data_IF_538323038172
#
_entry.id   IF_538323038172
#
_cell.length_a   1.000
_cell.length_b   1.000
_cell.length_c   1.000
_cell.angle_alpha   90.00
_cell.angle_beta   90.00
_cell.angle_gamma   90.00
#
_symmetry.space_group_name_H-M   'P 1'
#
loop_
_entity.id
_entity.type
_entity.pdbx_description
1 polymer ?
#
# COMPACT_ATOMS: atom_id res chain seq x y z
N UNK A 1 -3.28 20.51 -34.62
CA UNK A 1 -3.61 18.88 -34.99
C UNK A 1 -3.96 19.08 -32.83
N UNK A 2 -4.90 18.95 -32.86
CA UNK A 2 -5.72 18.86 -31.20
C UNK A 2 -4.89 17.94 -30.20
N UNK A 3 -4.95 18.57 -28.99
CA UNK A 3 -4.51 17.58 -27.65
C UNK A 3 -5.16 16.34 -27.38
N UNK A 4 -4.57 15.28 -27.47
CA UNK A 4 -4.98 14.23 -27.16
C UNK A 4 -4.47 13.70 -25.56
N UNK A 5 -4.54 14.83 -24.33
CA UNK A 5 -4.95 14.92 -23.19
C UNK A 5 -6.71 13.59 -22.78
N UNK A 6 -6.23 12.65 -23.25
CA UNK A 6 -6.87 11.17 -22.65
C UNK A 6 -6.45 10.64 -21.11
N UNK A 7 -7.06 11.44 -20.38
CA UNK A 7 -7.06 11.00 -18.73
C UNK A 7 -8.59 9.75 -18.98
N UNK A 8 -7.80 9.12 -19.49
CA UNK A 8 -8.11 7.70 -18.78
C UNK A 8 -8.19 7.48 -17.05
N UNK A 9 -9.63 7.50 -17.13
CA UNK A 9 -10.37 7.17 -15.70
C UNK A 9 -9.24 6.49 -14.90
N UNK A 10 -8.50 6.82 -13.72
CA UNK A 10 -7.56 6.08 -13.08
C UNK A 10 -7.95 4.99 -12.09
N UNK A 11 -9.08 4.02 -12.84
CA UNK A 11 -9.31 2.81 -12.28
C UNK A 11 -8.67 1.53 -12.56
N UNK A 12 -7.59 1.20 -11.49
CA UNK A 12 -6.83 -0.06 -11.51
C UNK A 12 -7.97 -1.29 -11.97
N UNK A 13 -7.42 -2.45 -12.23
CA UNK A 13 -8.13 -3.70 -12.52
C UNK A 13 -8.52 -3.91 -10.67
N UNK A 14 -9.87 -3.80 -10.38
CA UNK A 14 -10.58 -4.61 -9.21
C UNK A 14 -9.29 -5.52 -8.93
N UNK A 15 -8.54 -5.59 -7.48
CA UNK A 15 -7.75 -6.69 -7.10
C UNK A 15 -6.22 -6.11 -7.37
N UNK A 16 -5.92 -5.35 -8.26
CA UNK A 16 -4.39 -4.89 -8.28
C UNK A 16 -3.61 -4.51 -7.03
N UNK A 17 -3.08 -5.19 -6.07
CA UNK A 17 -2.44 -4.43 -4.98
C UNK A 17 -1.35 -3.81 -5.22
N UNK A 18 -1.32 -2.72 -4.57
CA UNK A 18 -0.08 -1.84 -4.68
C UNK A 18 0.14 -1.19 -3.23
N UNK A 19 1.31 -0.66 -2.74
CA UNK A 19 1.59 -0.16 -1.24
C UNK A 19 1.43 1.53 -1.73
N UNK A 20 0.72 1.62 -1.27
CA UNK A 20 -0.43 3.79 -1.59
C UNK A 20 0.77 4.70 -1.18
N UNK A 21 2.31 4.41 -0.29
CA UNK A 21 3.15 4.89 0.23
C UNK A 21 4.36 5.05 -0.83
N UNK A 22 4.87 3.78 -1.47
CA UNK A 22 5.75 3.75 -2.38
C UNK A 22 5.14 3.66 -3.58
N UNK A 23 4.06 3.71 -3.86
CA UNK A 23 3.31 2.88 -5.44
C UNK A 23 3.51 2.00 -5.78
N UNK A 24 4.53 1.41 -5.60
CA UNK A 24 4.74 -0.38 -5.82
C UNK A 24 3.99 -1.09 -6.04
N UNK A 25 3.89 -1.55 -7.05
CA UNK A 25 2.41 -2.55 -7.21
C UNK A 25 3.25 -4.35 -6.68
N UNK A 26 2.03 -5.15 -6.60
CA UNK A 26 3.07 -6.37 -5.51
C UNK A 26 3.97 -6.84 -6.82
N UNK A 27 4.22 -6.85 -8.08
CA UNK A 27 5.23 -8.11 -8.50
C UNK A 27 6.98 -7.21 -8.07
N UNK A 28 6.36 -5.74 -7.69
CA UNK A 28 7.54 -5.26 -7.76
C UNK A 28 7.87 -5.12 -6.46
N UNK A 29 7.21 -5.62 -5.17
CA UNK A 29 6.93 -5.35 -3.83
C UNK A 29 8.39 -6.79 -3.76
N UNK A 30 7.66 -7.68 -4.51
CA UNK A 30 7.92 -9.36 -4.32
C UNK A 30 9.53 -9.29 -4.62
N UNK A 31 9.79 -8.86 -6.10
CA UNK A 31 11.06 -8.77 -6.66
C UNK A 31 12.12 -8.07 -6.14
N UNK A 32 11.80 -6.97 -5.06
CA UNK A 32 12.73 -6.10 -3.87
C UNK A 32 12.97 -6.95 -2.91
N UNK A 33 12.46 -8.18 -2.42
CA UNK A 33 12.39 -8.82 -1.05
C UNK A 33 11.48 -8.48 -0.61
N UNK A 34 10.51 -7.29 -0.81
CA UNK A 34 10.11 -7.26 0.28
C UNK A 34 8.49 -7.81 0.58
N UNK A 35 7.90 -7.50 1.66
CA UNK A 35 6.66 -8.40 1.89
C UNK A 35 5.01 -7.76 1.52
N UNK A 36 4.05 -8.18 1.52
CA UNK A 36 2.95 -7.53 1.84
C UNK A 36 2.59 -7.47 3.30
N UNK A 37 2.13 -6.39 3.77
CA UNK A 37 1.43 -6.62 5.03
C UNK A 37 0.15 -6.08 5.07
N UNK A 38 -1.03 -6.18 5.35
CA UNK A 38 -2.18 -6.37 6.09
C UNK A 38 -2.28 -5.24 7.58
N UNK A 39 -3.44 -4.53 7.50
CA UNK A 39 -3.41 -4.18 8.78
C UNK A 39 -4.51 -4.43 9.64
N UNK A 40 -4.75 -4.68 11.03
CA UNK A 40 -6.17 -5.53 10.94
C UNK A 40 -7.65 -4.73 10.64
N UNK A 41 -6.89 -3.13 10.46
CA UNK A 41 -8.60 -2.07 9.93
C UNK A 41 -8.50 -2.90 8.43
N UNK A 42 -7.47 -4.08 7.94
CA UNK A 42 -7.84 -4.39 6.31
C UNK A 42 -6.98 -3.40 5.02
N UNK A 43 -6.38 -2.84 5.46
CA UNK A 43 -5.43 -1.60 4.51
C UNK A 43 -4.06 -2.30 4.26
N UNK A 44 -3.54 -2.26 3.13
CA UNK A 44 -2.33 -2.95 2.53
C UNK A 44 -1.27 -2.02 1.97
N UNK A 45 -0.06 -3.04 3.14
CA UNK A 45 0.84 -1.37 2.59
C UNK A 45 2.52 -2.91 1.98
N UNK A 46 3.73 -2.42 1.90
CA UNK A 46 4.75 -2.68 2.01
C UNK A 46 5.84 -2.96 2.86
N UNK A 47 6.39 -4.13 3.24
CA UNK A 47 7.46 -3.88 4.50
C UNK A 47 8.13 -3.41 4.70
N UNK A 48 8.14 -2.19 4.23
CA UNK A 48 9.51 -1.09 4.26
C UNK A 48 8.75 0.16 4.48
N UNK A 49 7.30 0.55 3.83
CA UNK A 49 6.55 1.75 4.09
C UNK A 49 5.74 1.97 5.36
N UNK A 50 5.16 0.42 5.70
CA UNK A 50 4.33 0.52 6.82
C UNK A 50 4.94 0.98 8.21
N UNK A 51 5.96 0.07 8.31
CA UNK A 51 7.11 0.65 9.74
C UNK A 51 7.59 1.72 9.97
N UNK A 52 7.98 1.88 8.68
CA UNK A 52 8.39 3.51 8.43
C UNK A 52 7.80 4.78 9.02
N UNK A 53 6.63 4.50 7.95
CA UNK A 53 5.24 5.65 8.39
C UNK A 53 4.92 5.28 10.06
N UNK A 54 4.67 4.44 10.88
CA UNK A 54 3.96 3.87 12.24
C UNK A 54 5.31 4.68 13.02
N UNK A 55 6.86 5.18 12.55
CA UNK A 55 7.55 5.80 13.57
C UNK A 55 7.61 7.30 13.73
N UNK A 56 6.70 7.84 13.15
CA UNK A 56 6.32 9.07 12.66
C UNK A 56 4.65 9.41 13.46
N UNK A 57 3.57 8.44 13.06
CA UNK A 57 2.50 8.42 13.21
C UNK A 57 1.76 7.16 13.44
N UNK A 58 1.34 6.96 15.13
CA UNK A 58 0.63 5.56 15.81
C UNK A 58 -0.60 5.01 14.59
N UNK A 59 -0.92 5.37 13.51
CA UNK A 59 -2.12 5.39 12.69
C UNK A 59 -2.21 4.92 10.96
N UNK A 60 -2.90 4.27 10.93
CA UNK A 60 -2.94 3.57 9.73
C UNK A 60 -2.98 4.81 8.70
N UNK A 61 -2.13 4.78 7.65
CA UNK A 61 -1.80 5.94 6.89
C UNK A 61 -3.00 6.14 5.35
N UNK A 62 -3.58 5.19 5.72
CA UNK A 62 -5.08 4.97 4.65
C UNK A 62 -6.52 5.83 5.38
N UNK A 63 -7.13 5.16 6.69
CA UNK A 63 -7.80 5.25 7.29
C UNK A 63 -8.02 6.08 8.79
N UNK A 64 -6.56 6.40 9.29
CA UNK A 64 -6.45 7.08 10.42
C UNK A 64 -6.67 6.19 11.94
N UNK A 65 -7.40 4.35 11.17
CA UNK A 65 -7.45 3.74 13.02
C UNK A 65 -5.85 4.04 13.86
N UNK A 66 -6.22 3.90 14.33
CA UNK A 66 -4.86 3.83 15.78
C UNK A 66 -4.37 2.71 15.49
N UNK A 67 -2.65 1.71 15.08
CA UNK A 67 -2.30 1.33 15.15
C UNK A 67 -1.25 0.92 16.04
N UNK A 68 -1.26 -0.16 16.60
CA UNK A 68 -0.15 -0.41 17.54
C UNK A 68 1.00 -1.54 17.50
N UNK A 69 2.55 -1.52 17.48
CA UNK A 69 2.69 -2.56 17.42
C UNK A 69 2.28 -3.67 17.44
N UNK A 70 2.27 -4.53 16.18
CA UNK A 70 1.64 -5.87 16.20
C UNK A 70 -0.01 -6.09 15.76
N UNK A 71 -0.70 -4.65 15.35
CA UNK A 71 -1.93 -4.69 14.67
C UNK A 71 -1.69 -4.81 13.25
N UNK A 72 -0.15 -5.13 12.81
CA UNK A 72 -0.35 -5.60 11.41
C UNK A 72 0.28 -6.85 11.04
N UNK A 73 0.44 -7.69 10.25
CA UNK A 73 0.90 -8.86 9.69
C UNK A 73 1.28 -9.37 8.20
N UNK A 74 2.63 -10.13 7.97
CA UNK A 74 2.45 -10.11 6.33
C UNK A 74 1.47 -10.98 5.96
N UNK A 75 1.11 -11.00 4.70
CA UNK A 75 0.11 -12.18 3.99
C UNK A 75 1.09 -12.45 2.68
N UNK A 76 0.44 -13.64 2.77
CA UNK A 76 1.02 -14.36 1.49
C UNK A 76 -0.43 -15.35 0.52
N UNK A 77 -0.06 -14.50 -0.82
CA UNK A 77 -1.65 -15.09 -1.99
C UNK A 77 -0.78 -14.92 -2.90
#
# INVERSE_FOLDING_TARGET
HVLSGSVLSSAWPAGTIRCPICMDFYPQILQSGRLILSTLCGHVFCSQCLPFALQTASFCPTCRTELTPGQYHPIYI
#
